data_IF_136198287943
#
_entry.id   IF_136198287943
#
_cell.length_a   1.000
_cell.length_b   1.000
_cell.length_c   1.000
_cell.angle_alpha   90.00
_cell.angle_beta   90.00
_cell.angle_gamma   90.00
#
_symmetry.space_group_name_H-M   'P 1'
#
loop_
_entity.id
_entity.type
_entity.pdbx_description
1 polymer ?
#
# COMPACT_ATOMS: atom_id res chain seq x y z
N UNK A 1 -34.38 12.28 20.72
CA UNK A 1 -33.28 12.77 19.43
C UNK A 1 -32.35 11.78 18.75
N UNK A 2 -32.82 11.14 17.58
CA UNK A 2 -32.00 10.77 16.88
C UNK A 2 -30.83 11.00 17.07
N UNK A 3 -30.10 9.70 17.41
CA UNK A 3 -28.47 10.40 16.87
C UNK A 3 -28.43 10.19 15.15
N UNK A 4 -28.06 10.63 14.39
CA UNK A 4 -28.01 10.94 12.86
C UNK A 4 -26.63 9.73 12.49
N UNK A 5 -26.93 8.73 11.72
CA UNK A 5 -26.19 6.89 11.90
C UNK A 5 -25.54 7.68 10.53
N UNK A 6 -25.12 8.56 10.42
CA UNK A 6 -23.56 9.13 9.48
C UNK A 6 -22.44 9.19 10.16
N UNK A 7 -21.45 8.78 9.30
CA UNK A 7 -19.79 9.22 10.12
C UNK A 7 -20.05 10.54 10.22
N UNK A 8 -19.05 11.10 11.08
CA UNK A 8 -18.70 12.67 11.24
C UNK A 8 -17.76 13.07 10.02
N UNK A 9 -17.36 14.11 9.54
CA UNK A 9 -17.32 14.73 8.36
C UNK A 9 -15.02 14.39 8.54
N UNK A 10 -14.51 13.88 9.75
CA UNK A 10 -13.48 13.26 9.94
C UNK A 10 -13.28 11.84 9.56
N UNK A 11 -13.89 11.19 10.10
CA UNK A 11 -14.44 9.64 9.45
C UNK A 11 -15.08 9.68 8.32
N UNK A 12 -14.87 10.43 7.74
CA UNK A 12 -15.87 10.07 5.67
C UNK A 12 -14.19 10.62 5.04
N UNK A 13 -13.52 11.54 5.32
CA UNK A 13 -12.00 11.90 5.01
C UNK A 13 -11.53 11.02 5.23
N UNK A 14 -11.46 10.16 6.35
CA UNK A 14 -10.24 9.11 6.78
C UNK A 14 -10.58 7.65 5.74
N UNK A 15 -11.83 7.61 6.03
CA UNK A 15 -12.46 6.00 4.79
C UNK A 15 -12.29 6.42 3.73
N UNK A 16 -12.52 7.57 3.10
CA UNK A 16 -11.90 8.12 1.66
C UNK A 16 -11.06 8.27 1.20
N UNK A 17 -10.19 8.57 2.02
CA UNK A 17 -8.49 8.63 1.45
C UNK A 17 -7.81 7.05 1.72
N UNK A 18 -8.22 6.83 2.94
CA UNK A 18 -7.61 5.23 3.12
C UNK A 18 -8.00 4.30 1.80
N UNK A 19 -9.05 4.57 1.30
CA UNK A 19 -9.64 3.65 -0.01
C UNK A 19 -9.03 4.01 -0.95
N UNK A 20 -8.48 5.43 -1.15
CA UNK A 20 -7.67 5.90 -2.57
C UNK A 20 -6.08 5.34 -2.37
N UNK A 21 -5.31 5.24 -1.33
CA UNK A 21 -4.58 4.65 -1.13
C UNK A 21 -4.53 3.10 -1.61
N UNK A 22 -5.00 2.67 -0.90
CA UNK A 22 -4.74 1.06 -0.88
C UNK A 22 -5.36 0.73 -2.69
N UNK A 23 -6.50 1.30 -3.29
CA UNK A 23 -6.66 1.30 -4.52
C UNK A 23 -5.63 1.78 -5.34
N UNK A 24 -4.77 2.79 -5.13
CA UNK A 24 -3.59 2.70 -5.54
C UNK A 24 -2.27 1.79 -5.55
N UNK A 25 -2.32 1.80 -4.69
CA UNK A 25 -1.01 0.81 -3.94
C UNK A 25 -1.26 -0.50 -4.88
N UNK A 26 -2.82 -1.22 -5.05
CA UNK A 26 -3.04 -2.01 -5.76
C UNK A 26 -3.00 -2.39 -7.04
N UNK A 27 -3.73 -0.95 -7.46
CA UNK A 27 -3.22 -0.68 -9.08
C UNK A 27 -1.93 -0.51 -9.53
N UNK A 28 -0.89 -0.11 -8.48
CA UNK A 28 0.67 0.05 -8.89
C UNK A 28 1.11 -1.37 -8.86
N UNK A 29 0.78 -2.12 -8.03
CA UNK A 29 1.20 -3.81 -7.91
C UNK A 29 0.94 -4.89 -8.89
N UNK A 30 -0.49 -4.44 -8.95
CA UNK A 30 -0.94 -4.86 -10.33
C UNK A 30 -0.13 -4.89 -11.76
N UNK A 31 0.24 -3.43 -12.20
CA UNK A 31 0.91 -3.52 -13.04
C UNK A 31 2.28 -3.61 -12.90
N UNK A 32 2.83 -3.22 -11.80
CA UNK A 32 4.17 -3.94 -11.69
C UNK A 32 4.43 -5.68 -11.69
N UNK A 33 3.43 -6.57 -11.17
CA UNK A 33 3.09 -7.82 -11.11
C UNK A 33 3.46 -8.28 -12.76
N UNK A 34 2.46 -7.60 -13.45
CA UNK A 34 2.35 -7.85 -14.50
C UNK A 34 3.73 -7.49 -15.58
N UNK A 35 4.30 -6.40 -15.45
CA UNK A 35 5.67 -5.83 -16.10
C UNK A 35 7.16 -7.15 -15.78
N UNK A 36 6.97 -7.40 -14.07
CA UNK A 36 8.01 -7.95 -13.73
C UNK A 36 8.05 -9.01 -13.20
N UNK A 37 6.60 -9.92 -13.67
CA UNK A 37 6.48 -11.24 -12.91
C UNK A 37 6.31 -11.73 -11.80
N UNK A 38 6.33 -12.70 -11.34
CA UNK A 38 5.84 -13.68 -9.93
C UNK A 38 7.43 -13.15 -9.07
N UNK A 39 8.90 -12.85 -9.47
CA UNK A 39 9.53 -12.78 -8.49
C UNK A 39 9.76 -11.82 -7.78
N UNK A 40 9.28 -10.61 -7.74
CA UNK A 40 8.55 -9.09 -7.78
C UNK A 40 8.21 -9.12 -5.95
N UNK A 41 7.41 -10.52 -5.79
CA UNK A 41 6.66 -10.05 -5.01
C UNK A 41 5.28 -8.60 -5.13
N UNK A 42 5.11 -8.41 -5.94
CA UNK A 42 3.72 -7.59 -6.53
C UNK A 42 2.46 -8.28 -5.97
N UNK A 43 2.65 -9.31 -6.86
CA UNK A 43 1.21 -10.19 -7.30
C UNK A 43 0.25 -10.35 -5.57
N UNK A 44 1.02 -11.05 -4.85
CA UNK A 44 0.79 -11.05 -3.12
C UNK A 44 0.43 -9.97 -2.63
N UNK A 45 1.18 -8.97 -3.06
CA UNK A 45 0.84 -7.54 -2.42
C UNK A 45 -0.19 -6.87 -2.73
N UNK A 46 -0.74 -7.05 -4.05
CA UNK A 46 -1.72 -6.39 -4.83
C UNK A 46 -2.88 -7.51 -4.55
N UNK A 47 -3.08 -8.49 -4.31
CA UNK A 47 -3.95 -9.02 -3.40
C UNK A 47 -4.79 -8.98 -1.81
N UNK A 48 -3.24 -8.73 -1.54
CA UNK A 48 -3.41 -7.94 0.48
C UNK A 48 -3.92 -6.52 -0.16
N UNK A 49 -4.14 -5.68 -0.74
CA UNK A 49 -4.62 -4.79 -0.87
C UNK A 49 -5.91 -4.81 -1.46
N UNK A 50 -5.98 -5.19 -2.17
CA UNK A 50 -7.55 -5.52 -2.81
C UNK A 50 -8.10 -6.01 -1.60
N UNK A 51 -7.82 -7.03 -0.44
CA UNK A 51 -8.40 -7.48 0.95
C UNK A 51 -8.54 -6.04 1.61
N UNK A 52 -7.74 -5.69 2.04
CA UNK A 52 -8.05 -3.93 2.59
C UNK A 52 -8.97 -2.91 1.82
N UNK A 53 -9.13 -2.89 0.26
CA UNK A 53 -9.97 -2.68 -0.49
C UNK A 53 -11.54 -2.91 0.17
N UNK A 54 -11.82 -4.28 0.40
CA UNK A 54 -12.93 -4.42 0.21
C UNK A 54 -13.39 -4.11 1.87
N UNK A 55 -12.58 -3.67 2.64
CA UNK A 55 -12.77 -3.99 3.94
C UNK A 55 -13.41 -2.60 4.03
N UNK A 56 -12.62 -1.49 3.43
CA UNK A 56 -12.54 -0.30 3.30
C UNK A 56 -14.30 -0.17 2.78
N UNK A 57 -14.31 -0.83 2.05
CA UNK A 57 -15.57 -0.63 0.79
C UNK A 57 -17.30 -0.89 1.85
N UNK A 58 -16.97 -2.01 2.63
CA UNK A 58 -17.95 -2.86 3.68
C UNK A 58 -18.06 -1.39 4.64
N UNK A 59 -17.25 -1.00 5.56
CA UNK A 59 -17.61 0.24 6.23
C UNK A 59 -18.02 1.56 5.63
N UNK A 60 -17.23 1.81 4.15
CA UNK A 60 -18.18 2.97 3.88
C UNK A 60 -19.57 2.60 3.89
N UNK A 61 -20.05 1.39 3.20
CA UNK A 61 -21.42 1.27 3.44
C UNK A 61 -22.15 1.19 4.88
N UNK A 62 -21.53 0.59 5.61
CA UNK A 62 -22.07 0.37 7.21
C UNK A 62 -22.47 2.04 7.77
N UNK A 63 -21.70 3.16 6.83
CA UNK A 63 -21.57 4.31 7.56
C UNK A 63 -22.45 5.15 6.14
N UNK A 64 -22.57 4.85 5.46
CA UNK A 64 -23.55 5.28 4.87
C UNK A 64 -22.71 6.94 3.52
N UNK A 65 -21.46 6.38 3.33
CA UNK A 65 -20.65 7.31 2.59
C UNK A 65 -20.51 6.81 1.29
N UNK A 66 -20.74 7.48 0.04
CA UNK A 66 -20.08 7.11 -1.26
C UNK A 66 -18.96 6.81 -1.29
N UNK A 67 -18.42 5.95 -2.16
CA UNK A 67 -17.28 5.43 -2.63
C UNK A 67 -16.51 6.16 -3.48
N UNK A 68 -15.77 6.93 -3.09
CA UNK A 68 -14.90 7.87 -4.78
C UNK A 68 -14.52 7.20 -5.60
N UNK A 69 -14.82 7.70 -7.00
CA UNK A 69 -14.25 6.89 -7.92
C UNK A 69 -12.47 6.20 -7.78
N UNK A 70 -12.14 5.62 -8.52
CA UNK A 70 -10.53 5.27 -7.96
C UNK A 70 -10.07 6.27 -8.87
N UNK A 71 -8.50 6.61 -8.43
CA UNK A 71 -8.00 7.55 -8.78
C UNK A 71 -7.38 6.63 -10.14
N UNK A 72 -6.52 7.74 -11.16
CA UNK A 72 -5.99 7.39 -12.24
C UNK A 72 -4.22 6.51 -11.71
N UNK A 73 -4.37 5.51 -12.72
CA UNK A 73 -3.14 4.59 -12.23
C UNK A 73 -1.51 5.03 -12.02
N UNK A 74 -0.80 5.38 -10.96
CA UNK A 74 0.58 5.60 -11.15
C UNK A 74 1.53 5.11 -11.72
N UNK A 75 2.12 6.26 -12.58
CA UNK A 75 3.18 5.84 -13.78
C UNK A 75 4.18 4.25 -13.27
N UNK A 76 4.06 3.77 -13.88
CA UNK A 76 4.96 2.72 -13.54
C UNK A 76 6.40 2.56 -14.06
N UNK A 77 7.58 2.94 -12.84
CA UNK A 77 8.86 2.67 -13.24
C UNK A 77 9.43 1.30 -14.26
N UNK A 78 10.65 1.97 -15.33
CA UNK A 78 11.23 1.00 -16.41
C UNK A 78 11.47 -0.45 -15.95
N UNK A 79 12.01 -0.35 -14.35
CA UNK A 79 13.23 -1.00 -13.65
C UNK A 79 12.56 -1.63 -12.88
N UNK A 80 12.76 -3.01 -12.04
CA UNK A 80 12.27 -3.59 -11.01
C UNK A 80 12.89 -3.10 -9.98
N UNK A 81 14.40 -2.28 -9.42
CA UNK A 81 14.90 -1.58 -8.12
C UNK A 81 13.77 -0.21 -8.36
N UNK A 82 13.63 0.73 -9.18
CA UNK A 82 12.50 2.18 -9.29
C UNK A 82 11.26 1.58 -8.71
N UNK A 83 11.14 0.66 -9.47
CA UNK A 83 9.14 0.08 -8.86
C UNK A 83 9.45 -0.05 -7.48
N UNK A 84 10.37 -1.15 -7.10
CA UNK A 84 10.27 -1.67 -5.96
C UNK A 84 10.64 -0.39 -4.69
N UNK A 85 11.70 0.81 -5.25
CA UNK A 85 11.70 2.13 -4.41
C UNK A 85 10.26 2.83 -4.33
N UNK A 86 9.92 2.60 -5.60
CA UNK A 86 8.36 3.28 -5.78
C UNK A 86 7.61 2.35 -4.57
N UNK A 87 7.14 1.74 -4.68
CA UNK A 87 6.03 0.80 -3.54
C UNK A 87 6.66 1.33 -2.00
N UNK A 88 8.37 1.03 -1.51
CA UNK A 88 8.28 1.32 -0.40
C UNK A 88 8.35 2.89 -0.15
N UNK A 89 8.26 3.98 -0.94
CA UNK A 89 7.40 5.39 -0.72
C UNK A 89 6.27 5.38 -0.58
N UNK A 90 5.05 4.12 -1.13
CA UNK A 90 3.91 4.15 -1.00
C UNK A 90 3.11 3.34 0.03
N UNK A 91 4.01 2.71 0.77
CA UNK A 91 4.02 1.75 2.13
C UNK A 91 3.94 2.83 2.96
N UNK A 92 5.23 3.41 3.09
CA UNK A 92 5.83 4.83 3.90
C UNK A 92 4.43 5.77 4.17
N UNK A 93 4.03 6.03 2.91
CA UNK A 93 2.95 7.23 2.99
C UNK A 93 1.36 6.29 3.62
N UNK A 94 1.11 5.06 3.35
CA UNK A 94 0.02 4.52 4.04
C UNK A 94 0.98 4.62 5.25
N UNK A 95 1.42 3.92 5.97
CA UNK A 95 1.64 4.07 7.24
C UNK A 95 1.64 5.16 7.67
N UNK A 96 2.16 6.32 6.82
CA UNK A 96 2.10 7.79 7.90
C UNK A 96 0.38 8.32 7.79
N UNK A 97 -0.85 8.10 6.96
CA UNK A 97 -1.58 8.64 6.93
C UNK A 97 -2.10 7.77 7.74
N UNK A 98 -2.02 6.17 8.01
CA UNK A 98 -2.96 5.38 8.82
C UNK A 98 -2.81 6.37 10.26
N UNK A 99 -1.10 6.71 10.77
CA UNK A 99 -0.97 6.93 12.05
C UNK A 99 -1.60 8.92 12.34
N UNK A 100 -1.33 9.17 11.45
CA UNK A 100 -2.41 10.43 11.15
C UNK A 100 -4.00 10.60 11.95
N UNK A 101 -4.35 9.05 11.07
CA UNK A 101 -6.09 9.30 11.07
C UNK A 101 -6.31 8.45 12.44
N UNK A 102 -5.42 7.86 13.06
CA UNK A 102 -5.44 6.84 14.47
C UNK A 102 -5.23 7.73 15.50
N UNK A 103 -5.28 9.38 15.20
CA UNK A 103 -4.98 9.89 16.67
C UNK A 103 -6.37 10.64 17.02
N UNK A 104 -6.84 10.41 15.89
CA UNK A 104 -8.49 10.93 16.29
C UNK A 104 -9.82 10.17 16.05
N UNK A 105 -9.45 9.31 14.91
CA UNK A 105 -10.90 8.28 14.79
C UNK A 105 -11.49 7.83 16.22
N UNK A 106 -12.63 7.74 16.16
CA UNK A 106 -13.19 6.69 17.97
C UNK A 106 -13.71 5.75 17.90
N UNK A 107 -14.33 5.33 16.09
CA UNK A 107 -15.25 4.13 16.30
C UNK A 107 -14.33 3.12 15.87
N UNK A 108 -14.67 1.80 17.00
CA UNK A 108 -14.13 0.68 16.87
C UNK A 108 -13.03 -0.10 15.70
N UNK A 109 -14.67 -0.17 15.11
CA UNK A 109 -14.05 -1.09 13.43
C UNK A 109 -13.32 -0.36 12.48
N UNK A 110 -13.41 0.88 13.01
CA UNK A 110 -12.27 2.03 12.04
C UNK A 110 -11.37 1.57 12.49
N UNK A 111 -10.63 2.17 13.89
CA UNK A 111 -9.49 2.03 14.27
C UNK A 111 -9.05 0.74 14.21
N UNK A 112 -10.03 -0.22 14.12
CA UNK A 112 -9.34 -2.07 14.34
C UNK A 112 -8.84 -1.78 12.34
N UNK A 113 -9.74 -1.28 11.56
CA UNK A 113 -9.03 -1.53 10.10
C UNK A 113 -8.40 -0.72 9.78
N UNK A 114 -7.77 0.44 10.34
CA UNK A 114 -6.85 1.77 10.14
C UNK A 114 -5.58 0.75 10.45
N UNK A 115 -5.80 0.36 11.96
CA UNK A 115 -4.45 -0.74 12.80
C UNK A 115 -4.06 -1.91 12.10
N UNK A 116 -5.12 -2.37 11.24
CA UNK A 116 -4.52 -3.45 10.65
C UNK A 116 -3.73 -3.12 9.13
N UNK A 117 -4.35 -1.91 8.60
CA UNK A 117 -3.63 -1.60 7.03
C UNK A 117 -2.21 -1.29 7.76
N UNK A 118 -2.22 -0.43 8.61
CA UNK A 118 -1.29 0.39 9.07
C UNK A 118 -0.08 -0.98 9.35
N UNK A 119 -0.63 -1.99 10.55
CA UNK A 119 0.66 -3.12 10.85
C UNK A 119 0.48 -3.77 9.11
N UNK A 120 -0.16 -4.43 8.38
CA UNK A 120 0.23 -4.80 6.94
C UNK A 120 1.19 -4.35 6.02
N UNK A 121 1.04 -2.72 5.88
CA UNK A 121 2.22 -1.66 5.67
C UNK A 121 3.26 -2.18 6.19
N UNK A 122 3.76 -1.86 7.86
CA UNK A 122 4.26 -1.46 7.98
C UNK A 122 5.51 -2.90 8.32
N UNK A 123 4.57 -3.78 8.75
CA UNK A 123 5.48 -4.76 9.43
C UNK A 123 5.63 -6.36 8.51
N UNK A 124 4.75 -5.92 7.51
CA UNK A 124 4.47 -7.39 6.21
C UNK A 124 4.94 -6.71 4.82
N UNK A 125 4.83 -5.57 4.39
CA UNK A 125 4.81 -5.06 2.96
C UNK A 125 6.52 -4.31 3.01
N UNK A 126 6.68 -3.62 3.92
CA UNK A 126 7.27 -3.15 3.76
C UNK A 126 9.10 -4.07 4.20
N UNK A 127 9.04 -4.87 4.83
CA UNK A 127 10.23 -5.72 5.05
C UNK A 127 10.33 -7.04 3.74
N UNK A 128 9.40 -7.17 2.93
CA UNK A 128 9.07 -8.32 1.70
C UNK A 128 9.68 -7.30 0.70
N UNK A 129 9.34 -6.21 0.45
CA UNK A 129 9.72 -5.10 -0.84
C UNK A 129 11.19 -4.51 -0.16
N UNK A 130 11.76 -4.32 0.65
CA UNK A 130 13.10 -3.93 1.02
C UNK A 130 13.84 -5.31 1.12
N UNK A 131 13.54 -6.47 1.47
CA UNK A 131 14.17 -7.61 0.93
C UNK A 131 14.36 -7.89 -0.29
N UNK A 132 13.02 -7.50 -1.41
CA UNK A 132 13.31 -7.94 -2.69
C UNK A 132 14.40 -6.77 -3.45
N UNK A 133 14.49 -5.51 -2.91
CA UNK A 133 15.37 -4.37 -3.32
C UNK A 133 17.10 -4.68 -2.89
N UNK A 134 16.84 -5.69 -1.66
CA UNK A 134 18.10 -5.85 -1.22
C UNK A 134 18.56 -4.91 -0.10
N UNK A 135 17.98 -4.42 0.68
CA UNK A 135 17.75 -3.24 1.79
C UNK A 135 17.77 -4.23 3.07
N UNK A 136 17.87 -5.27 3.06
CA UNK A 136 17.71 -5.88 4.27
C UNK A 136 18.80 -6.16 4.91
N UNK A 137 19.81 -6.00 4.41
CA UNK A 137 21.36 -6.34 4.97
C UNK A 137 21.95 -4.64 5.64
N UNK A 138 22.61 -4.70 7.30
CA UNK A 138 22.76 -3.43 7.84
C UNK A 138 24.81 -3.62 6.90
N UNK A 139 24.66 -2.92 5.85
CA UNK A 139 25.62 -2.75 5.36
C UNK A 139 25.75 -1.99 3.76
N UNK A 140 26.19 -0.60 3.24
CA UNK A 140 26.80 -0.14 2.25
C UNK A 140 26.99 -1.58 0.94
N UNK A 141 26.01 -1.34 0.41
CA UNK A 141 25.84 -1.44 -1.32
C UNK A 141 26.02 -0.13 -1.92
N UNK A 142 27.53 -0.25 -2.69
CA UNK A 142 28.06 0.78 -3.73
C UNK A 142 27.46 0.48 -5.02
N UNK A 143 27.56 2.03 -5.62
CA UNK A 143 26.56 1.84 -7.22
C UNK A 143 27.41 0.46 -7.54
N UNK A 144 28.60 -0.21 -8.13
CA UNK A 144 28.95 -0.91 -8.21
C UNK A 144 28.14 -2.17 -8.32
N UNK A 145 27.87 -2.38 -6.96
CA UNK A 145 27.29 -3.57 -6.43
C UNK A 145 26.07 -3.58 -7.04
N UNK A 146 25.15 -2.18 -6.93
CA UNK A 146 24.01 -2.34 -8.04
C UNK A 146 24.15 -2.71 -9.01
N UNK A 147 25.04 -2.54 -10.21
CA UNK A 147 25.13 -3.01 -11.45
C UNK A 147 25.30 -4.36 -11.14
N UNK A 148 26.24 -4.85 -10.75
CA UNK A 148 26.25 -6.40 -10.67
C UNK A 148 24.70 -7.18 -10.71
N UNK A 149 24.11 -6.57 -9.54
CA UNK A 149 22.94 -7.32 -9.40
C UNK A 149 21.82 -7.58 -10.26
N UNK A 150 22.24 -6.21 -11.51
CA UNK A 150 21.26 -6.19 -12.23
C UNK A 150 21.74 -6.48 -13.51
N UNK A 151 22.99 -6.84 -13.39
CA UNK A 151 23.39 -8.29 -14.86
C UNK A 151 23.07 -9.61 -14.15
N UNK A 152 23.11 -9.97 -13.35
CA UNK A 152 22.54 -11.32 -12.46
C UNK A 152 21.53 -11.46 -13.04
N UNK A 153 20.40 -10.49 -12.59
CA UNK A 153 19.15 -10.83 -12.93
C UNK A 153 18.82 -11.03 -14.67
N UNK A 154 19.42 -10.23 -15.17
CA UNK A 154 19.24 -9.80 -16.66
C UNK A 154 20.11 -11.26 -17.36
N UNK A 155 20.72 -12.05 -16.57
CA UNK A 155 21.23 -13.31 -17.36
C UNK A 155 20.43 -14.98 -16.92
N UNK A 156 19.64 -14.76 -16.10
CA UNK A 156 18.32 -16.04 -16.29
C UNK A 156 17.06 -15.86 -17.08
N UNK A 157 17.05 -14.99 -18.23
CA UNK A 157 16.00 -15.25 -19.72
C UNK A 157 16.71 -15.84 -20.53
#
# INVERSE_FOLDING_TARGET
MQQNGGADMMTQSALTSVLREVRTTAAFYEQAARRFGRASAFAELAQDERRHERLVLALLKTYRIAAPKPPPPLPLPKTLPEALQQSVRLEKHTVAECDHYLRFLKAREIVDLFGAIRVSARELHLPRLQKKLGTDSPSHLSPAQVHRLDQKLNKRR
#
